data_IF_083482456403
#
_entry.id   IF_083482456403
#
_cell.length_a   1.000
_cell.length_b   1.000
_cell.length_c   1.000
_cell.angle_alpha   90.00
_cell.angle_beta   90.00
_cell.angle_gamma   90.00
#
_symmetry.space_group_name_H-M   'P 1'
#
loop_
_entity.id
_entity.type
_entity.pdbx_description
1 polymer ?
#
# COMPACT_ATOMS: atom_id res chain seq x y z
N UNK A 1 29.45 -8.47 -10.39
CA UNK A 1 28.77 -7.96 -9.28
C UNK A 1 27.52 -8.48 -9.36
N UNK A 2 27.00 -9.41 -9.06
CA UNK A 2 25.58 -10.40 -8.84
C UNK A 2 25.19 -10.34 -7.49
N UNK A 3 26.24 -9.94 -6.49
CA UNK A 3 24.80 -10.10 -5.04
C UNK A 3 24.53 -9.03 -4.68
N UNK A 4 23.92 -8.48 -5.32
CA UNK A 4 23.21 -7.18 -4.71
C UNK A 4 21.29 -7.61 -5.31
N UNK A 5 21.25 -8.41 -6.14
CA UNK A 5 19.99 -8.73 -6.94
C UNK A 5 19.51 -9.66 -5.67
N UNK A 6 19.66 -10.88 -5.13
CA UNK A 6 19.14 -11.62 -4.56
C UNK A 6 18.66 -11.18 -2.92
N UNK A 7 19.79 -10.11 -2.57
CA UNK A 7 19.82 -9.43 -1.21
C UNK A 7 18.31 -8.58 -1.65
N UNK A 8 18.69 -7.81 -2.64
CA UNK A 8 17.36 -6.97 -2.66
C UNK A 8 15.84 -7.93 -2.85
N UNK A 9 16.01 -8.84 -3.39
CA UNK A 9 14.39 -9.33 -3.66
C UNK A 9 14.29 -10.34 -2.33
N UNK A 10 14.94 -10.52 -1.42
CA UNK A 10 14.84 -11.34 0.29
C UNK A 10 14.49 -9.81 0.91
N UNK A 11 14.80 -8.68 0.61
CA UNK A 11 14.46 -7.52 1.47
C UNK A 11 12.97 -7.02 1.14
N UNK A 12 12.80 -7.16 -0.43
CA UNK A 12 11.22 -7.08 -0.72
C UNK A 12 10.45 -8.04 -0.22
N UNK A 13 10.93 -9.50 -0.21
CA UNK A 13 9.49 -10.55 0.78
C UNK A 13 10.24 -10.47 1.50
N UNK A 14 10.59 -10.03 2.17
CA UNK A 14 11.08 -9.86 4.15
C UNK A 14 10.39 -8.60 4.79
N UNK A 15 10.22 -7.48 4.13
CA UNK A 15 9.62 -6.20 4.80
C UNK A 15 7.49 -6.50 5.02
N UNK A 16 7.26 -7.40 4.01
CA UNK A 16 5.88 -7.33 3.70
C UNK A 16 5.03 -6.26 3.21
N UNK A 17 5.95 -5.26 2.67
CA UNK A 17 5.61 -3.79 2.85
C UNK A 17 6.44 -2.83 1.38
N UNK A 18 6.02 -4.25 0.56
CA UNK A 18 6.41 -3.44 -0.58
C UNK A 18 4.54 -2.90 -1.05
N UNK A 19 4.43 -1.48 -1.07
CA UNK A 19 2.81 -1.41 -1.85
C UNK A 19 1.50 -1.02 -1.36
N UNK A 20 2.01 -0.17 0.05
CA UNK A 20 0.73 -0.11 0.80
C UNK A 20 -0.12 0.95 -0.27
N UNK A 21 -1.46 0.10 -0.55
CA UNK A 21 -1.80 1.04 -2.03
C UNK A 21 -3.02 2.47 -1.66
N UNK A 22 -2.73 3.43 -2.37
CA UNK A 22 -3.30 4.61 -1.73
C UNK A 22 -4.29 4.96 -3.17
N UNK A 23 -5.32 5.51 -1.97
CA UNK A 23 -6.78 5.21 -2.68
C UNK A 23 -6.74 6.58 -2.80
N UNK A 24 -7.40 7.53 -3.66
CA UNK A 24 -7.78 8.89 -4.22
C UNK A 24 -9.26 8.70 -4.23
N UNK A 25 -9.62 9.81 -3.49
CA UNK A 25 -11.03 9.53 -2.95
C UNK A 25 -12.12 11.53 -2.75
N UNK A 26 -12.09 12.11 -4.14
CA UNK A 26 -12.26 13.66 -4.16
C UNK A 26 -11.28 14.57 -3.08
N UNK A 27 -10.24 13.89 -3.97
CA UNK A 27 -8.71 14.57 -3.26
C UNK A 27 -8.34 14.17 -2.01
N UNK A 28 -9.13 13.02 -1.46
CA UNK A 28 -8.53 12.98 -0.15
C UNK A 28 -7.81 11.58 -0.50
N UNK A 29 -6.64 11.61 0.26
CA UNK A 29 -5.74 9.99 -0.06
C UNK A 29 -6.18 9.32 1.05
N UNK A 30 -6.23 8.21 0.70
CA UNK A 30 -6.48 6.50 1.98
C UNK A 30 -5.11 5.95 1.80
N UNK A 31 -4.41 5.41 3.07
CA UNK A 31 -3.26 4.98 2.31
C UNK A 31 -3.87 3.44 3.16
N UNK A 32 -3.24 2.42 2.48
CA UNK A 32 -3.81 1.26 2.65
C UNK A 32 -4.96 0.56 2.66
N UNK A 33 -5.57 -0.12 3.39
CA UNK A 33 -7.39 -0.57 2.95
C UNK A 33 -8.00 -0.68 4.10
N UNK A 34 -9.01 0.97 4.22
CA UNK A 34 -9.24 1.63 5.37
C UNK A 34 -10.61 1.27 5.34
N UNK A 35 -11.67 -0.06 5.48
CA UNK A 35 -13.34 -0.49 4.79
C UNK A 35 -14.04 0.90 5.20
N UNK A 36 -13.89 1.09 6.30
CA UNK A 36 -14.89 2.09 7.40
C UNK A 36 -14.29 3.65 6.98
N UNK A 37 -13.40 3.87 6.86
CA UNK A 37 -12.78 5.32 6.35
C UNK A 37 -13.27 5.26 4.59
N UNK A 38 -13.32 4.29 4.14
CA UNK A 38 -13.54 4.14 2.64
C UNK A 38 -15.21 4.52 2.52
N UNK A 39 -15.91 3.76 2.92
CA UNK A 39 -17.16 4.17 2.92
C UNK A 39 -17.80 5.22 3.77
N UNK A 40 -16.88 5.75 4.72
CA UNK A 40 -17.04 7.25 5.03
C UNK A 40 -17.11 8.27 3.91
N UNK A 41 -15.99 8.40 3.11
CA UNK A 41 -15.72 8.91 2.01
C UNK A 41 -16.33 8.97 0.67
N UNK A 42 -17.07 7.39 0.73
CA UNK A 42 -18.09 7.38 -0.58
C UNK A 42 -19.81 7.59 -0.47
N UNK A 43 -19.81 8.17 1.52
CA UNK A 43 -21.11 8.83 1.51
C UNK A 43 -22.16 7.01 1.69
N UNK A 44 -21.83 5.86 1.71
CA UNK A 44 -22.01 4.50 1.84
C UNK A 44 -22.25 4.37 3.01
N UNK A 45 -23.29 4.37 4.03
CA UNK A 45 -23.27 3.78 5.30
C UNK A 45 -23.76 2.09 5.09
#
# INVERSE_FOLDING_TARGET
MASDVEKRKEMIEKSGQMGVPVIDIDGQLVVGFNQPKIKQLLGIS
#
